data_IF_365342690157
#
_entry.id   IF_365342690157
#
_cell.length_a   1.000
_cell.length_b   1.000
_cell.length_c   1.000
_cell.angle_alpha   90.00
_cell.angle_beta   90.00
_cell.angle_gamma   90.00
#
_symmetry.space_group_name_H-M   'P 1'
#
loop_
_entity.id
_entity.type
_entity.pdbx_description
1 polymer ?
#
# COMPACT_ATOMS: atom_id res chain seq x y z
N UNK A 1 -4.15 11.16 7.46
CA UNK A 1 -2.85 10.68 7.15
C UNK A 1 -2.09 9.46 7.95
N UNK A 2 -1.93 8.53 8.09
CA UNK A 2 -1.35 7.57 8.87
C UNK A 2 0.40 8.11 8.40
N UNK A 3 1.03 8.86 8.77
CA UNK A 3 2.62 9.15 8.40
C UNK A 3 3.06 8.03 8.63
N UNK A 4 3.76 7.00 8.45
CA UNK A 4 4.89 5.59 8.74
C UNK A 4 6.23 6.36 8.71
N UNK A 5 6.53 6.00 10.16
CA UNK A 5 7.64 7.02 9.96
C UNK A 5 8.63 5.57 9.52
N UNK A 6 9.70 5.48 8.63
CA UNK A 6 10.36 4.92 7.44
C UNK A 6 11.30 4.31 7.97
N UNK A 7 12.00 5.20 9.04
CA UNK A 7 13.01 4.92 9.88
C UNK A 7 13.02 4.02 10.89
N UNK A 8 12.16 3.35 11.46
CA UNK A 8 11.52 2.32 12.17
C UNK A 8 11.01 0.91 11.44
N UNK A 9 11.47 0.63 10.50
CA UNK A 9 10.78 -0.28 9.70
C UNK A 9 11.45 -1.10 9.75
N UNK A 10 11.86 -2.64 10.60
CA UNK A 10 12.17 -4.23 10.63
C UNK A 10 12.58 -4.45 9.06
N UNK A 11 13.23 -5.28 8.18
CA UNK A 11 12.93 -5.79 6.95
C UNK A 11 11.61 -5.91 6.11
N UNK A 12 10.88 -6.75 7.36
CA UNK A 12 9.52 -7.12 7.06
C UNK A 12 9.24 -6.32 6.96
N UNK A 13 9.11 -5.47 7.96
CA UNK A 13 8.04 -3.64 7.50
C UNK A 13 7.91 -2.94 6.41
N UNK A 14 9.27 -2.83 5.88
CA UNK A 14 10.01 -2.56 4.70
C UNK A 14 9.57 -3.21 3.18
N UNK A 15 9.52 -4.62 3.66
CA UNK A 15 9.41 -5.33 2.47
C UNK A 15 7.54 -5.31 2.13
N UNK A 16 6.72 -5.30 3.02
CA UNK A 16 5.05 -5.17 3.01
C UNK A 16 4.95 -3.37 2.77
N UNK A 17 5.82 -1.98 3.36
CA UNK A 17 5.71 -0.66 2.82
C UNK A 17 5.79 -0.68 1.02
N UNK A 18 7.08 -1.51 0.53
CA UNK A 18 7.27 -1.13 -0.79
C UNK A 18 6.08 -2.23 -1.33
N UNK A 19 5.46 -3.15 -0.89
CA UNK A 19 4.24 -3.74 -1.11
C UNK A 19 2.93 -3.04 -1.66
N UNK A 20 3.06 -2.24 -0.41
CA UNK A 20 1.89 -1.31 -0.28
C UNK A 20 1.89 -0.16 -1.51
N UNK A 21 3.23 0.30 -1.44
CA UNK A 21 3.61 1.36 -2.80
C UNK A 21 3.17 0.77 -4.08
N UNK A 22 3.80 -0.63 -4.50
CA UNK A 22 3.41 -1.50 -5.53
C UNK A 22 2.16 -1.68 -6.32
N UNK A 23 1.00 -1.75 -4.97
CA UNK A 23 -0.57 -1.79 -5.34
C UNK A 23 -1.08 -0.38 -5.75
N UNK A 24 -0.23 0.62 -4.97
CA UNK A 24 -0.66 1.93 -5.25
C UNK A 24 -0.34 2.48 -6.71
N UNK A 25 0.64 2.22 -7.04
CA UNK A 25 1.81 2.24 -8.87
C UNK A 25 0.51 1.58 -9.40
N UNK A 26 0.34 0.55 -9.67
CA UNK A 26 -0.72 -0.26 -10.37
C UNK A 26 -1.98 0.40 -10.43
N UNK A 27 -2.46 0.72 -9.17
CA UNK A 27 -4.18 1.25 -9.53
C UNK A 27 -3.83 2.68 -9.60
N UNK A 28 -3.01 3.56 -9.40
CA UNK A 28 -3.00 4.86 -10.69
C UNK A 28 -2.54 4.60 -12.45
N UNK A 29 -2.28 3.30 -12.72
CA UNK A 29 -2.04 2.60 -13.86
C UNK A 29 -3.51 2.60 -14.45
N UNK A 30 -3.97 1.67 -13.37
CA UNK A 30 -5.39 1.23 -13.50
C UNK A 30 -6.49 2.19 -14.25
N UNK A 31 -6.29 3.12 -13.41
CA UNK A 31 -7.20 4.37 -13.24
C UNK A 31 -6.77 5.56 -14.72
N UNK A 32 -5.75 5.28 -15.29
CA UNK A 32 -5.38 5.63 -16.35
C UNK A 32 -5.59 4.89 -17.41
N UNK A 33 -6.10 3.58 -17.29
CA UNK A 33 -6.47 2.96 -18.90
C UNK A 33 -7.83 2.99 -18.36
N UNK A 34 -8.75 2.84 -17.36
CA UNK A 34 -9.86 3.21 -17.15
C UNK A 34 -10.34 1.71 -16.84
N UNK A 35 -9.65 1.30 -15.89
CA UNK A 35 -9.83 -0.09 -15.37
C UNK A 35 -10.19 0.22 -14.45
N UNK A 36 -11.56 0.59 -13.87
CA UNK A 36 -11.81 1.15 -12.59
C UNK A 36 -11.93 0.11 -11.60
N UNK A 37 -12.24 -1.16 -12.27
CA UNK A 37 -12.90 -2.26 -11.12
C UNK A 37 -11.09 -2.79 -10.68
N UNK A 38 -10.16 -3.09 -11.66
CA UNK A 38 -8.44 -3.32 -11.48
C UNK A 38 -8.06 -2.14 -10.03
N UNK A 39 -8.47 -1.23 -10.25
CA UNK A 39 -8.04 0.21 -9.80
C UNK A 39 -8.54 -0.15 -8.34
N UNK A 40 -9.87 -0.49 -8.39
CA UNK A 40 -10.35 -0.19 -6.76
C UNK A 40 -9.52 -1.28 -5.87
N UNK A 41 -9.54 -2.56 -6.75
CA UNK A 41 -9.09 -4.13 -6.32
C UNK A 41 -7.55 -3.82 -5.59
N UNK A 42 -6.70 -2.96 -6.23
CA UNK A 42 -5.22 -3.00 -6.16
C UNK A 42 -5.35 -1.56 -4.96
N UNK A 43 -6.29 -0.61 -5.13
CA UNK A 43 -6.36 0.29 -3.91
C UNK A 43 -6.82 -0.49 -2.18
N UNK A 44 -8.11 -1.37 -2.37
CA UNK A 44 -8.00 -2.25 -0.94
C UNK A 44 -6.61 -2.64 -0.70
N UNK A 45 -6.33 -3.73 -1.80
CA UNK A 45 -5.05 -4.27 -1.37
C UNK A 45 -4.05 -3.56 -0.46
N UNK A 46 -3.81 -2.60 -1.02
CA UNK A 46 -2.91 -1.38 -0.31
C UNK A 46 -3.23 -0.43 0.76
N UNK A 47 -4.87 -0.61 1.10
CA UNK A 47 -5.08 -0.45 2.39
C UNK A 47 -5.29 -0.77 3.16
N UNK A 48 -5.52 -2.98 3.21
CA UNK A 48 -5.25 -4.02 4.39
C UNK A 48 -4.15 -3.43 4.28
N UNK A 49 -2.89 -3.98 3.68
CA UNK A 49 -1.83 -4.12 4.16
C UNK A 49 -1.09 -2.83 5.17
N UNK A 50 -1.37 -1.64 4.73
CA UNK A 50 -1.52 -0.51 5.46
C UNK A 50 -1.70 -0.03 6.75
N UNK A 51 -3.35 -0.69 6.77
CA UNK A 51 -3.66 -0.89 8.30
C UNK A 51 -2.77 -1.87 8.97
N UNK A 52 -2.56 -3.00 8.23
CA UNK A 52 -1.79 -4.38 9.34
C UNK A 52 -0.29 -3.62 9.55
N UNK A 53 0.56 -3.37 8.40
CA UNK A 53 1.61 -2.37 8.96
C UNK A 53 1.67 -1.26 9.96
N UNK A 54 0.33 -0.59 9.66
CA UNK A 54 0.10 0.63 11.30
C UNK A 54 -0.15 -0.37 12.32
N UNK A 55 -0.31 -1.13 12.71
CA UNK A 55 -0.98 -1.90 13.85
C UNK A 55 0.58 -2.61 14.20
N UNK A 56 1.01 -2.90 13.51
CA UNK A 56 2.87 -3.15 13.95
C UNK A 56 3.57 -2.50 14.53
N UNK A 57 3.46 -1.23 14.16
CA UNK A 57 4.13 0.07 14.34
C UNK A 57 3.93 1.03 15.83
N UNK A 58 2.90 1.03 16.03
CA UNK A 58 1.93 1.10 16.99
C UNK A 58 2.73 0.76 18.52
#
# INVERSE_FOLDING_TARGET
>A
MLSIDRLKLTADQWETYQTINSFLTQAKEALTTKDFQQAINLAQKAHVLSDELSNVVR
#
